data_IF_866452150452
#
_entry.id   IF_866452150452
#
_cell.length_a   1.000
_cell.length_b   1.000
_cell.length_c   1.000
_cell.angle_alpha   90.00
_cell.angle_beta   90.00
_cell.angle_gamma   90.00
#
_symmetry.space_group_name_H-M   'P 1'
#
loop_
_entity.id
_entity.type
_entity.pdbx_description
1 polymer ?
#
# COMPACT_ATOMS: atom_id res chain seq x y z
N UNK A 1 7.72 -3.84 6.62
CA UNK A 1 6.36 -3.83 6.74
C UNK A 1 5.88 -5.42 6.86
N UNK A 2 5.45 -5.99 8.01
CA UNK A 2 4.36 -7.06 8.78
C UNK A 2 3.00 -6.99 7.89
N UNK A 3 2.45 -7.78 6.98
CA UNK A 3 0.80 -7.45 6.86
C UNK A 3 0.26 -8.76 7.35
N UNK A 4 -0.70 -8.88 8.37
CA UNK A 4 -1.51 -9.94 8.68
C UNK A 4 -2.07 -11.50 8.01
N UNK A 5 -2.60 -9.87 6.59
CA UNK A 5 -3.24 -11.07 4.95
C UNK A 5 -3.09 -10.22 4.02
N UNK A 6 -3.56 -10.20 2.67
CA UNK A 6 -4.00 -9.81 1.89
C UNK A 6 -4.89 -8.40 1.90
N UNK A 7 -5.86 -8.31 2.29
CA UNK A 7 -7.10 -7.88 2.91
C UNK A 7 -5.85 -6.59 3.79
N UNK A 8 -5.48 -6.75 4.96
CA UNK A 8 -4.79 -6.18 5.90
C UNK A 8 -3.84 -5.01 4.24
N UNK A 9 -3.72 -5.38 4.08
CA UNK A 9 -2.34 -4.63 2.88
C UNK A 9 -3.24 -3.76 1.62
N UNK A 10 -4.34 -4.55 1.43
CA UNK A 10 -5.46 -3.79 0.18
C UNK A 10 -6.63 -2.87 0.65
N UNK A 11 -7.31 -3.69 1.41
CA UNK A 11 -8.14 -2.55 1.82
C UNK A 11 -8.24 -0.80 2.31
N UNK A 12 -7.01 -0.91 3.04
CA UNK A 12 -6.49 0.54 2.84
C UNK A 12 -6.65 1.54 1.99
N UNK A 13 -6.22 0.68 1.04
CA UNK A 13 -6.01 1.52 -0.35
C UNK A 13 -7.52 1.91 -1.05
N UNK A 14 -8.46 1.19 -0.88
CA UNK A 14 -9.97 1.19 -1.00
C UNK A 14 -10.66 2.40 -0.58
N UNK A 15 -10.27 2.82 0.78
CA UNK A 15 -10.37 3.99 1.28
C UNK A 15 -10.05 5.11 0.81
N UNK A 16 -9.55 5.04 -0.31
CA UNK A 16 -8.36 6.53 -1.16
C UNK A 16 -6.97 6.61 -0.23
N UNK A 17 -6.08 5.61 0.20
CA UNK A 17 -5.21 6.00 0.96
C UNK A 17 -4.26 6.37 0.80
N UNK A 18 -3.24 7.33 0.55
CA UNK A 18 -2.05 7.54 -0.15
C UNK A 18 -2.14 7.82 -1.96
N UNK A 19 -1.47 7.91 -2.62
CA UNK A 19 -0.89 8.01 -4.09
C UNK A 19 -1.70 6.72 -4.53
N UNK A 20 -1.61 5.35 -4.06
CA UNK A 20 -2.28 4.77 -4.36
C UNK A 20 -3.91 4.60 -4.36
N UNK A 21 -3.99 4.41 -3.30
CA UNK A 21 -5.66 4.93 -3.25
C UNK A 21 -6.22 5.91 -4.01
N UNK A 22 -5.53 7.01 -3.82
CA UNK A 22 -6.13 8.20 -4.99
C UNK A 22 -6.22 7.59 -6.05
N UNK A 23 -5.77 7.09 -6.84
CA UNK A 23 -5.67 6.04 -7.98
C UNK A 23 -6.55 5.45 -7.82
N UNK A 24 -7.14 4.41 -7.07
CA UNK A 24 -7.83 3.71 -7.14
C UNK A 24 -9.39 4.11 -7.14
N UNK A 25 -8.99 5.27 -6.64
CA UNK A 25 -10.68 6.24 -6.95
C UNK A 25 -10.97 6.34 -8.18
N UNK A 26 -10.26 6.35 -9.56
CA UNK A 26 -9.97 6.72 -10.78
C UNK A 26 -10.38 6.18 -11.77
N UNK A 27 -9.73 4.86 -11.55
CA UNK A 27 -10.08 3.54 -11.90
C UNK A 27 -11.39 2.65 -12.06
N UNK A 28 -11.98 2.83 -13.62
CA UNK A 28 -13.20 2.31 -13.16
C UNK A 28 -13.35 1.37 -12.40
N UNK A 29 -14.78 0.73 -11.71
CA UNK A 29 -14.89 -0.15 -11.05
C UNK A 29 -14.94 -1.73 -11.66
N UNK A 30 -14.97 -1.91 -13.10
CA UNK A 30 -14.88 -3.23 -14.02
C UNK A 30 -13.37 -3.38 -14.12
N UNK A 31 -12.54 -2.51 -13.51
CA UNK A 31 -10.90 -2.66 -14.10
C UNK A 31 -10.68 -3.05 -12.23
N UNK A 32 -11.18 -2.61 -11.10
CA UNK A 32 -10.75 -2.86 -9.67
C UNK A 32 -10.58 -4.57 -9.64
N UNK A 33 -11.25 -5.33 -10.06
CA UNK A 33 -11.09 -6.67 -9.90
C UNK A 33 -9.60 -7.65 -10.66
N UNK A 34 -9.78 -6.96 -11.73
CA UNK A 34 -8.39 -7.25 -12.63
C UNK A 34 -6.73 -7.01 -11.84
N UNK A 35 -6.92 -5.69 -11.24
CA UNK A 35 -6.02 -4.81 -10.29
C UNK A 35 -5.10 -5.95 -9.11
N UNK A 36 -6.91 -6.05 -8.34
CA UNK A 36 -6.51 -6.76 -7.46
C UNK A 36 -5.92 -8.11 -7.56
N UNK A 37 -6.52 -8.79 -8.50
CA UNK A 37 -5.75 -10.14 -9.00
C UNK A 37 -3.87 -9.78 -9.44
N UNK A 38 -3.80 -8.84 -10.71
CA UNK A 38 -2.42 -8.37 -10.91
C UNK A 38 -1.53 -8.02 -9.78
N UNK A 39 -2.32 -7.14 -8.48
CA UNK A 39 -1.40 -7.20 -7.30
C UNK A 39 -1.28 -8.64 -6.30
N UNK A 40 -2.34 -9.34 -6.25
CA UNK A 40 -1.76 -10.93 -5.46
C UNK A 40 -0.58 -11.41 -6.56
N UNK A 41 -0.65 -11.19 -7.75
CA UNK A 41 0.65 -12.26 -8.53
C UNK A 41 1.46 -11.66 -8.29
N UNK A 42 1.79 -10.02 -8.24
CA UNK A 42 2.97 -8.99 -8.08
C UNK A 42 3.67 -9.73 -6.56
N UNK A 43 2.99 -9.60 -5.71
CA UNK A 43 3.11 -10.00 -4.50
C UNK A 43 3.35 -11.57 -4.29
N UNK A 44 3.09 -12.46 -5.10
CA UNK A 44 3.36 -13.80 -4.82
C UNK A 44 2.73 -14.48 -3.99
N UNK A 45 1.58 -13.70 -3.29
CA UNK A 45 0.95 -14.82 -1.72
C UNK A 45 0.13 -15.90 -3.06
N UNK A 46 0.15 -17.31 -2.49
CA UNK A 46 -0.23 -17.90 -2.16
C UNK A 46 -1.68 -18.34 -2.14
N UNK A 47 -1.57 -17.83 -1.03
CA UNK A 47 -2.74 -17.69 0.19
C UNK A 47 -2.89 -16.09 0.87
N UNK A 48 -4.49 -15.54 1.02
CA UNK A 48 -4.53 -14.32 0.83
C UNK A 48 -4.95 -14.27 2.77
N UNK A 49 -4.81 -14.93 3.65
CA UNK A 49 -4.89 -15.24 4.27
C UNK A 49 -3.99 -15.28 5.62
N UNK A 50 -2.74 -15.54 4.81
CA UNK A 50 -1.57 -15.54 5.48
C UNK A 50 -0.22 -14.87 5.18
N UNK A 51 0.00 -13.89 6.36
CA UNK A 51 0.87 -12.88 6.80
C UNK A 51 2.27 -13.26 5.34
N UNK A 52 2.45 -12.19 5.23
CA UNK A 52 3.28 -12.00 4.78
C UNK A 52 4.10 -10.38 4.74
N UNK A 53 5.65 -10.17 4.65
CA UNK A 53 6.83 -9.20 4.61
C UNK A 53 7.12 -7.99 3.37
N UNK A 54 6.35 -7.16 3.48
CA UNK A 54 6.63 -6.32 2.07
C UNK A 54 8.12 -5.65 2.30
N UNK A 55 8.98 -5.30 1.76
CA UNK A 55 10.06 -4.79 2.01
C UNK A 55 10.29 -3.43 1.59
N UNK A 56 9.98 -2.18 2.33
CA UNK A 56 10.20 -0.61 1.61
C UNK A 56 11.32 -0.09 2.19
N UNK A 57 11.89 0.83 1.33
CA UNK A 57 12.76 1.87 1.40
C UNK A 57 12.04 3.06 1.87
N UNK A 58 12.64 3.43 3.17
CA UNK A 58 11.74 5.46 3.32
C UNK A 58 13.00 5.95 3.45
N UNK A 59 12.62 7.33 2.90
CA UNK A 59 13.88 8.34 3.51
C UNK A 59 13.55 9.06 4.81
N UNK A 60 14.07 9.32 5.64
CA UNK A 60 13.78 10.13 6.90
C UNK A 60 14.46 11.29 6.92
N UNK A 61 13.78 12.41 6.96
CA UNK A 61 14.54 13.67 7.34
C UNK A 61 14.45 14.66 8.12
N UNK A 62 15.49 15.11 9.16
CA UNK A 62 15.48 15.93 9.94
C UNK A 62 15.86 17.36 10.17
N UNK A 63 14.87 18.36 10.15
CA UNK A 63 15.72 19.84 10.59
C UNK A 63 15.62 20.44 11.56
N UNK A 64 16.73 21.33 11.93
CA UNK A 64 17.02 21.83 13.07
C UNK A 64 16.53 23.13 13.21
N UNK A 65 15.98 24.05 13.92
CA UNK A 65 16.03 25.74 14.19
C UNK A 65 17.28 26.02 14.37
N UNK A 66 17.25 27.08 14.02
CA UNK A 66 18.36 28.00 14.40
C UNK A 66 18.26 28.67 15.66
N UNK A 67 18.89 28.95 16.66
CA UNK A 67 19.03 29.78 18.22
C UNK A 67 18.45 31.26 17.76
N UNK A 68 17.79 31.76 17.96
CA UNK A 68 17.52 33.48 17.58
C UNK A 68 18.45 33.84 18.55
N UNK A 69 19.53 35.05 17.99
CA UNK A 69 20.65 35.31 18.78
C UNK A 69 20.07 36.91 19.13
#
# INVERSE_FOLDING_TARGET
>A
MNFKSFPDYWEPFLMGQGPAGAYLKHIGHDHLPILREEVKRQLRLRDETAPFILRGQVWAVRGSVPESR
#
